data_IF_372635825206
#
_entry.id   IF_372635825206
#
_cell.length_a   1.000
_cell.length_b   1.000
_cell.length_c   1.000
_cell.angle_alpha   90.00
_cell.angle_beta   90.00
_cell.angle_gamma   90.00
#
_symmetry.space_group_name_H-M   'P 1'
#
loop_
_entity.id
_entity.type
_entity.pdbx_description
1 polymer ?
2 non-polymer ?
3 water ?
#
# COMPACT_ATOMS: atom_id res chain seq x y z
N UNK A 6 15.98 4.47 -43.09
CA UNK A 6 17.11 5.47 -43.07
C UNK A 6 17.36 6.14 -41.68
N UNK A 7 16.40 6.03 -40.76
CA UNK A 7 16.54 6.52 -39.37
C UNK A 7 16.88 5.40 -38.35
N UNK A 8 18.16 5.26 -38.01
CA UNK A 8 18.61 4.23 -37.08
C UNK A 8 17.77 4.24 -35.78
N UNK A 9 17.57 5.43 -35.20
CA UNK A 9 16.84 5.59 -33.93
C UNK A 9 15.42 5.07 -33.94
N UNK A 10 14.63 5.54 -34.88
CA UNK A 10 13.29 5.05 -35.08
C UNK A 10 13.24 3.51 -35.26
N UNK A 11 14.19 2.92 -35.98
CA UNK A 11 14.15 1.48 -36.30
C UNK A 11 14.40 0.62 -35.03
N UNK A 12 15.38 1.04 -34.23
CA UNK A 12 15.67 0.38 -32.96
C UNK A 12 14.48 0.46 -32.02
N UNK A 13 13.90 1.66 -31.94
CA UNK A 13 12.74 1.94 -31.09
C UNK A 13 11.53 1.13 -31.47
N UNK A 14 11.20 1.14 -32.75
CA UNK A 14 10.09 0.34 -33.24
C UNK A 14 10.41 -1.15 -33.00
N UNK A 15 11.66 -1.54 -33.27
CA UNK A 15 12.09 -2.92 -33.02
C UNK A 15 11.85 -3.30 -31.55
N UNK A 16 12.30 -2.47 -30.61
CA UNK A 16 12.00 -2.66 -29.19
C UNK A 16 10.52 -2.82 -28.85
N UNK A 17 9.66 -2.03 -29.46
CA UNK A 17 8.23 -2.09 -29.15
C UNK A 17 7.60 -3.36 -29.71
N UNK A 18 7.94 -3.73 -30.94
CA UNK A 18 7.41 -4.96 -31.53
C UNK A 18 7.77 -6.18 -30.69
N UNK A 19 9.03 -6.25 -30.26
CA UNK A 19 9.50 -7.29 -29.34
C UNK A 19 8.60 -7.41 -28.09
N UNK A 20 8.27 -6.29 -27.46
CA UNK A 20 7.41 -6.30 -26.28
C UNK A 20 5.97 -6.69 -26.59
N UNK A 21 5.54 -6.37 -27.79
CA UNK A 21 4.23 -6.78 -28.25
C UNK A 21 4.08 -8.30 -28.22
N UNK A 22 5.17 -9.03 -28.50
CA UNK A 22 5.13 -10.48 -28.43
C UNK A 22 4.69 -11.05 -27.06
N UNK A 23 4.68 -10.25 -25.99
CA UNK A 23 4.11 -10.72 -24.73
C UNK A 23 2.58 -10.71 -24.72
N UNK A 24 1.94 -10.25 -25.79
CA UNK A 24 0.48 -10.13 -25.82
C UNK A 24 -0.17 -11.26 -26.61
N UNK A 25 -1.04 -12.02 -25.93
CA UNK A 25 -1.74 -13.17 -26.52
C UNK A 25 -2.83 -12.68 -27.50
N UNK A 26 -2.70 -12.98 -28.81
CA UNK A 26 -3.78 -12.59 -29.75
C UNK A 26 -5.10 -13.37 -29.55
N UNK A 39 -0.66 -15.04 -21.28
CA UNK A 39 -0.79 -14.37 -19.98
C UNK A 39 0.56 -14.31 -19.26
N UNK A 40 1.63 -14.03 -20.01
CA UNK A 40 2.99 -13.94 -19.43
C UNK A 40 3.20 -12.76 -18.45
N UNK A 41 2.33 -11.74 -18.50
CA UNK A 41 2.39 -10.53 -17.66
C UNK A 41 1.14 -10.37 -16.84
N UNK A 42 1.22 -9.59 -15.77
CA UNK A 42 0.03 -9.23 -15.02
C UNK A 42 -0.87 -8.32 -15.86
N UNK A 43 -2.13 -8.17 -15.45
CA UNK A 43 -3.08 -7.39 -16.24
C UNK A 43 -2.75 -5.90 -16.26
N UNK A 44 -2.34 -5.34 -15.11
CA UNK A 44 -1.78 -3.99 -15.15
C UNK A 44 -0.71 -3.82 -16.23
N UNK A 45 0.27 -4.72 -16.27
CA UNK A 45 1.36 -4.66 -17.25
C UNK A 45 0.84 -4.76 -18.68
N UNK A 46 -0.16 -5.62 -18.87
CA UNK A 46 -0.82 -5.75 -20.16
C UNK A 46 -1.45 -4.45 -20.61
N UNK A 47 -2.19 -3.80 -19.71
CA UNK A 47 -2.88 -2.55 -20.03
C UNK A 47 -1.87 -1.50 -20.46
N UNK A 48 -0.88 -1.32 -19.59
CA UNK A 48 0.16 -0.36 -19.80
C UNK A 48 1.04 -0.70 -21.01
N UNK A 49 1.23 -1.98 -21.29
CA UNK A 49 2.00 -2.35 -22.47
C UNK A 49 1.22 -2.01 -23.73
N UNK A 50 -0.09 -2.27 -23.71
CA UNK A 50 -0.90 -1.99 -24.89
C UNK A 50 -0.83 -0.53 -25.23
N UNK A 51 -0.86 0.32 -24.20
CA UNK A 51 -0.76 1.75 -24.39
C UNK A 51 0.52 2.16 -25.17
N UNK A 52 1.66 1.70 -24.72
CA UNK A 52 2.90 1.96 -25.43
C UNK A 52 2.89 1.45 -26.86
N UNK A 53 2.39 0.25 -27.06
CA UNK A 53 2.40 -0.38 -28.36
C UNK A 53 1.58 0.41 -29.37
N UNK A 54 0.42 0.92 -28.96
CA UNK A 54 -0.40 1.72 -29.85
C UNK A 54 0.17 3.10 -30.26
N UNK A 55 1.10 3.65 -29.47
CA UNK A 55 1.77 4.92 -29.79
C UNK A 55 2.37 4.98 -31.20
N UNK A 56 2.11 6.09 -31.90
CA UNK A 56 2.61 6.34 -33.26
C UNK A 56 3.86 7.21 -33.23
N UNK A 57 5.00 6.55 -33.35
CA UNK A 57 6.28 7.19 -33.14
C UNK A 57 6.72 8.19 -34.24
N UNK A 58 6.06 8.16 -35.40
CA UNK A 58 6.28 9.19 -36.43
C UNK A 58 5.63 10.54 -36.11
N UNK A 59 4.64 10.58 -35.20
CA UNK A 59 4.09 11.83 -34.72
C UNK A 59 4.71 12.20 -33.38
N UNK A 60 4.60 13.47 -33.02
CA UNK A 60 5.20 14.02 -31.83
C UNK A 60 4.33 13.66 -30.65
N UNK A 61 3.02 13.85 -30.80
CA UNK A 61 2.04 13.47 -29.76
C UNK A 61 2.19 11.98 -29.40
N UNK A 62 2.58 11.16 -30.38
CA UNK A 62 2.91 9.73 -30.16
C UNK A 62 4.27 9.43 -29.50
N UNK A 63 5.30 10.19 -29.84
CA UNK A 63 6.57 10.10 -29.14
C UNK A 63 6.45 10.53 -27.67
N UNK A 64 5.62 11.54 -27.43
CA UNK A 64 5.42 12.04 -26.08
C UNK A 64 4.68 10.99 -25.29
N UNK A 65 3.56 10.51 -25.85
CA UNK A 65 2.71 9.51 -25.18
C UNK A 65 3.54 8.26 -24.87
N UNK A 66 4.46 7.90 -25.77
CA UNK A 66 5.35 6.76 -25.54
C UNK A 66 6.37 6.95 -24.39
N UNK A 67 6.93 8.13 -24.27
CA UNK A 67 7.79 8.41 -23.12
C UNK A 67 6.97 8.25 -21.83
N UNK A 68 5.73 8.71 -21.82
CA UNK A 68 4.88 8.55 -20.65
C UNK A 68 4.53 7.09 -20.39
N UNK A 69 4.27 6.34 -21.46
CA UNK A 69 3.90 4.95 -21.31
C UNK A 69 5.06 4.19 -20.70
N UNK A 70 6.24 4.41 -21.25
CA UNK A 70 7.43 3.74 -20.78
C UNK A 70 7.73 3.95 -19.30
N UNK A 71 7.60 5.18 -18.83
CA UNK A 71 7.80 5.51 -17.42
C UNK A 71 6.85 4.70 -16.57
N UNK A 72 5.61 4.61 -17.02
CA UNK A 72 4.56 3.87 -16.34
C UNK A 72 4.85 2.39 -16.25
N UNK A 73 5.23 1.79 -17.36
CA UNK A 73 5.70 0.42 -17.38
C UNK A 73 6.86 0.19 -16.43
N UNK A 74 7.76 1.14 -16.41
CA UNK A 74 8.92 1.04 -15.59
C UNK A 74 8.59 1.09 -14.12
N UNK A 75 7.80 2.08 -13.73
CA UNK A 75 7.42 2.25 -12.34
C UNK A 75 6.69 1.01 -11.84
N UNK A 76 5.85 0.46 -12.70
CA UNK A 76 5.12 -0.73 -12.38
C UNK A 76 6.01 -1.94 -12.23
N UNK A 77 7.03 -2.06 -13.07
CA UNK A 77 7.97 -3.18 -13.01
C UNK A 77 8.67 -3.21 -11.66
N UNK A 78 9.13 -2.06 -11.21
CA UNK A 78 9.75 -1.93 -9.90
C UNK A 78 8.79 -2.45 -8.84
N UNK A 79 7.53 -2.05 -8.93
CA UNK A 79 6.52 -2.46 -7.97
C UNK A 79 6.39 -3.98 -7.94
N UNK A 80 6.14 -4.61 -9.08
CA UNK A 80 6.01 -6.05 -9.07
C UNK A 80 7.25 -6.79 -8.55
N UNK A 81 8.44 -6.23 -8.77
CA UNK A 81 9.67 -6.85 -8.25
C UNK A 81 9.74 -6.80 -6.75
N UNK A 82 9.40 -5.65 -6.20
CA UNK A 82 9.34 -5.50 -4.76
C UNK A 82 8.30 -6.45 -4.17
N UNK A 83 7.13 -6.50 -4.78
CA UNK A 83 6.07 -7.39 -4.35
C UNK A 83 6.49 -8.85 -4.34
N UNK A 84 7.22 -9.25 -5.36
CA UNK A 84 7.77 -10.60 -5.38
C UNK A 84 8.63 -10.93 -4.17
N UNK A 85 9.34 -9.98 -3.58
CA UNK A 85 10.19 -10.29 -2.43
C UNK A 85 9.49 -10.28 -1.09
N UNK A 86 8.20 -9.99 -1.12
CA UNK A 86 7.46 -9.64 0.05
C UNK A 86 6.68 -10.84 0.52
N UNK A 87 6.93 -11.28 1.74
CA UNK A 87 6.24 -12.40 2.35
C UNK A 87 5.07 -11.91 3.23
N UNK A 88 3.83 -12.23 2.86
CA UNK A 88 2.71 -11.75 3.70
C UNK A 88 2.60 -12.33 5.11
N UNK A 89 3.12 -13.53 5.34
CA UNK A 89 3.10 -14.11 6.69
C UNK A 89 4.10 -13.34 7.58
N UNK A 90 5.32 -13.11 7.10
CA UNK A 90 6.29 -12.27 7.83
C UNK A 90 5.78 -10.83 7.94
N UNK A 91 5.12 -10.30 6.92
CA UNK A 91 4.62 -8.92 6.94
C UNK A 91 3.52 -8.62 7.99
N UNK A 92 2.59 -9.55 8.19
CA UNK A 92 1.50 -9.35 9.13
C UNK A 92 1.97 -9.48 10.58
N UNK A 93 2.85 -10.45 10.86
CA UNK A 93 3.49 -10.58 12.17
C UNK A 93 4.13 -9.24 12.57
N UNK A 94 4.79 -8.63 11.60
CA UNK A 94 5.41 -7.34 11.78
C UNK A 94 4.43 -6.24 12.05
N UNK A 95 3.29 -6.22 11.35
CA UNK A 95 2.22 -5.28 11.70
C UNK A 95 1.78 -5.40 13.17
N UNK A 96 1.40 -6.59 13.60
CA UNK A 96 0.87 -6.74 14.96
C UNK A 96 1.96 -6.51 16.00
N UNK A 97 3.21 -6.81 15.69
CA UNK A 97 4.29 -6.49 16.63
C UNK A 97 4.35 -4.99 16.87
N UNK A 98 4.23 -4.22 15.79
CA UNK A 98 4.27 -2.76 15.87
C UNK A 98 3.16 -2.21 16.73
N UNK A 99 1.98 -2.80 16.53
CA UNK A 99 0.79 -2.44 17.25
C UNK A 99 1.02 -2.69 18.74
N UNK A 100 1.39 -3.93 19.08
CA UNK A 100 1.70 -4.27 20.45
C UNK A 100 2.84 -3.46 21.07
N UNK A 101 3.79 -3.04 20.25
CA UNK A 101 4.90 -2.19 20.71
C UNK A 101 4.50 -0.73 21.04
N UNK A 102 3.28 -0.33 20.63
CA UNK A 102 2.68 0.96 21.00
C UNK A 102 1.49 0.81 21.99
N UNK A 103 1.48 -0.35 22.65
CA UNK A 103 0.49 -0.64 23.66
C UNK A 103 -0.87 -1.03 23.18
N UNK A 104 -1.08 -1.17 21.89
CA UNK A 104 -2.43 -1.46 21.36
C UNK A 104 -2.57 -2.93 20.99
N UNK A 105 -3.78 -3.34 20.63
CA UNK A 105 -3.99 -4.66 20.05
C UNK A 105 -5.06 -4.63 19.00
N UNK A 106 -5.00 -5.62 18.12
CA UNK A 106 -6.05 -5.95 17.15
C UNK A 106 -6.35 -7.45 17.25
N UNK A 107 -7.55 -7.75 17.71
CA UNK A 107 -7.92 -9.07 18.14
C UNK A 107 -8.45 -9.97 17.04
N UNK A 108 -8.63 -9.41 15.84
CA UNK A 108 -9.03 -10.16 14.68
C UNK A 108 -10.43 -9.78 14.25
N UNK A 109 -10.69 -9.72 12.93
CA UNK A 109 -11.87 -9.07 12.32
C UNK A 109 -13.18 -9.24 13.04
N UNK A 110 -13.56 -10.45 13.43
CA UNK A 110 -14.85 -10.63 14.13
C UNK A 110 -14.82 -9.98 15.51
N UNK A 111 -13.72 -10.20 16.23
CA UNK A 111 -13.62 -9.79 17.62
C UNK A 111 -13.53 -8.27 17.76
N UNK A 112 -12.66 -7.62 16.99
CA UNK A 112 -12.59 -6.16 17.05
C UNK A 112 -13.91 -5.49 16.73
N UNK A 113 -14.62 -6.03 15.73
CA UNK A 113 -15.92 -5.52 15.31
C UNK A 113 -16.82 -5.47 16.53
N UNK A 114 -17.04 -6.63 17.17
CA UNK A 114 -17.92 -6.71 18.32
C UNK A 114 -17.45 -5.77 19.44
N UNK A 115 -16.15 -5.68 19.66
CA UNK A 115 -15.61 -4.86 20.73
C UNK A 115 -15.82 -3.38 20.51
N UNK A 116 -15.54 -2.91 19.29
CA UNK A 116 -15.79 -1.51 18.98
C UNK A 116 -17.28 -1.18 19.12
N UNK A 117 -18.13 -2.08 18.65
CA UNK A 117 -19.58 -1.94 18.80
C UNK A 117 -19.99 -1.82 20.28
N UNK A 118 -19.41 -2.69 21.11
CA UNK A 118 -19.65 -2.64 22.54
C UNK A 118 -19.13 -1.37 23.17
N UNK A 119 -17.98 -0.90 22.73
CA UNK A 119 -17.53 0.41 23.19
C UNK A 119 -18.58 1.45 22.81
N UNK A 120 -18.99 1.44 21.56
CA UNK A 120 -19.96 2.39 21.06
C UNK A 120 -21.23 2.35 21.89
N UNK A 121 -21.71 1.13 22.12
CA UNK A 121 -22.95 0.90 22.86
C UNK A 121 -22.91 1.61 24.20
N UNK A 122 -21.78 1.51 24.88
CA UNK A 122 -21.58 2.15 26.17
C UNK A 122 -21.61 3.67 26.09
N UNK A 123 -20.91 4.24 25.12
CA UNK A 123 -20.63 5.68 25.13
C UNK A 123 -21.37 6.55 24.12
N UNK A 124 -22.06 5.92 23.18
CA UNK A 124 -22.94 6.63 22.23
C UNK A 124 -23.83 7.70 22.81
N UNK A 125 -24.53 7.35 23.89
CA UNK A 125 -25.47 8.27 24.53
C UNK A 125 -24.78 9.45 25.21
N UNK A 126 -23.44 9.46 25.21
CA UNK A 126 -22.65 10.46 25.87
C UNK A 126 -22.26 10.04 27.27
N UNK A 127 -22.56 8.80 27.68
CA UNK A 127 -22.14 8.28 28.99
C UNK A 127 -20.63 8.53 29.22
N UNK A 128 -20.22 8.49 30.47
CA UNK A 128 -18.88 8.78 30.87
C UNK A 128 -18.46 7.69 31.84
N UNK A 129 -17.40 6.93 31.52
CA UNK A 129 -17.00 5.80 32.33
C UNK A 129 -15.50 5.80 32.51
N UNK A 130 -15.07 5.38 33.68
CA UNK A 130 -13.67 5.21 33.89
C UNK A 130 -13.23 4.11 32.93
N UNK A 131 -11.96 4.15 32.57
CA UNK A 131 -11.39 3.12 31.73
C UNK A 131 -11.74 1.76 32.29
N UNK A 132 -11.50 1.54 33.57
CA UNK A 132 -11.70 0.21 34.15
C UNK A 132 -13.16 -0.23 33.99
N UNK A 133 -14.06 0.72 34.21
CA UNK A 133 -15.49 0.47 34.13
C UNK A 133 -15.88 0.15 32.69
N UNK A 134 -15.29 0.90 31.75
CA UNK A 134 -15.54 0.67 30.31
C UNK A 134 -15.08 -0.71 29.87
N UNK A 135 -13.92 -1.13 30.32
CA UNK A 135 -13.38 -2.42 29.95
C UNK A 135 -14.29 -3.55 30.44
N UNK A 136 -14.72 -3.47 31.68
CA UNK A 136 -15.53 -4.52 32.25
C UNK A 136 -16.79 -4.65 31.43
N UNK A 137 -17.40 -3.51 31.11
CA UNK A 137 -18.67 -3.46 30.36
C UNK A 137 -18.55 -4.29 29.10
N UNK A 138 -17.49 -4.03 28.36
CA UNK A 138 -17.25 -4.72 27.12
C UNK A 138 -17.04 -6.20 27.34
N UNK A 139 -16.11 -6.53 28.23
CA UNK A 139 -15.71 -7.92 28.46
C UNK A 139 -16.89 -8.76 28.89
N UNK A 140 -17.74 -8.22 29.76
CA UNK A 140 -18.92 -8.93 30.20
C UNK A 140 -19.81 -9.35 29.04
N UNK A 141 -20.02 -8.43 28.11
CA UNK A 141 -20.91 -8.63 26.98
C UNK A 141 -20.25 -9.30 25.78
N UNK A 142 -18.94 -9.47 25.84
CA UNK A 142 -18.21 -10.18 24.81
C UNK A 142 -18.06 -11.66 25.18
N UNK A 143 -18.23 -12.00 26.45
CA UNK A 143 -18.12 -13.38 26.93
C UNK A 143 -18.88 -14.39 26.07
N UNK A 144 -20.21 -14.21 25.90
CA UNK A 144 -20.99 -15.23 25.17
C UNK A 144 -20.46 -15.60 23.80
N UNK A 145 -20.21 -14.60 22.94
CA UNK A 145 -19.72 -14.86 21.58
C UNK A 145 -18.20 -15.10 21.51
N UNK A 146 -17.43 -14.65 22.50
CA UNK A 146 -15.94 -14.69 22.46
C UNK A 146 -15.32 -14.80 23.88
N UNK A 147 -15.15 -16.02 24.41
CA UNK A 147 -14.70 -16.13 25.84
C UNK A 147 -13.21 -15.86 26.15
N UNK A 148 -12.33 -15.93 25.15
CA UNK A 148 -10.91 -15.55 25.29
C UNK A 148 -10.62 -14.07 25.63
N UNK A 149 -11.64 -13.23 25.74
CA UNK A 149 -11.47 -11.81 26.02
C UNK A 149 -11.05 -11.58 27.44
N UNK A 150 -9.97 -10.85 27.61
CA UNK A 150 -9.39 -10.56 28.91
C UNK A 150 -9.49 -9.07 29.10
N UNK A 151 -9.50 -8.63 30.35
CA UNK A 151 -9.45 -7.21 30.68
C UNK A 151 -8.20 -6.55 30.02
N UNK A 152 -7.10 -7.28 29.94
CA UNK A 152 -5.87 -6.77 29.33
C UNK A 152 -5.97 -6.56 27.82
N UNK A 153 -6.51 -7.54 27.10
CA UNK A 153 -6.69 -7.39 25.65
C UNK A 153 -7.65 -6.25 25.30
N UNK A 154 -8.80 -6.22 26.00
CA UNK A 154 -9.76 -5.15 25.79
C UNK A 154 -9.14 -3.81 26.17
N UNK A 155 -8.40 -3.77 27.27
CA UNK A 155 -7.64 -2.57 27.61
C UNK A 155 -6.86 -2.01 26.42
N UNK A 156 -6.10 -2.87 25.77
CA UNK A 156 -5.29 -2.45 24.63
C UNK A 156 -6.12 -1.93 23.44
N UNK A 157 -7.30 -2.49 23.24
CA UNK A 157 -8.22 -1.99 22.20
C UNK A 157 -8.63 -0.56 22.54
N UNK A 158 -8.88 -0.33 23.82
CA UNK A 158 -9.21 1.00 24.30
C UNK A 158 -8.01 1.93 24.12
N UNK A 159 -6.82 1.46 24.48
CA UNK A 159 -5.65 2.29 24.29
C UNK A 159 -5.47 2.62 22.81
N UNK A 160 -5.82 1.67 21.95
CA UNK A 160 -5.82 1.96 20.51
C UNK A 160 -6.66 3.16 20.17
N UNK A 161 -7.88 3.19 20.71
CA UNK A 161 -8.80 4.28 20.43
C UNK A 161 -8.32 5.60 21.05
N UNK A 162 -7.66 5.48 22.20
CA UNK A 162 -7.04 6.63 22.83
C UNK A 162 -5.94 7.20 21.96
N UNK A 163 -5.11 6.31 21.41
CA UNK A 163 -4.01 6.76 20.54
C UNK A 163 -4.54 7.50 19.31
N UNK A 164 -5.70 7.05 18.81
CA UNK A 164 -6.41 7.74 17.72
C UNK A 164 -7.21 8.98 18.13
N UNK A 165 -7.16 9.32 19.43
CA UNK A 165 -7.81 10.51 19.99
C UNK A 165 -9.32 10.52 19.76
N UNK A 166 -9.95 9.41 20.16
CA UNK A 166 -11.40 9.26 20.09
C UNK A 166 -12.11 9.76 21.33
N UNK A 167 -11.39 9.85 22.44
CA UNK A 167 -11.98 10.13 23.74
C UNK A 167 -11.72 11.58 24.20
N UNK A 168 -12.72 12.16 24.86
CA UNK A 168 -12.58 13.38 25.65
C UNK A 168 -12.50 12.84 27.04
N UNK A 169 -11.50 13.28 27.81
CA UNK A 169 -11.20 12.71 29.13
C UNK A 169 -11.19 13.81 30.16
N UNK A 170 -11.70 13.50 31.35
CA UNK A 170 -11.94 14.45 32.42
C UNK A 170 -11.21 13.99 33.69
N UNK A 171 -10.24 14.79 34.17
CA UNK A 171 -9.46 14.43 35.36
C UNK A 171 -10.36 14.51 36.62
N UNK A 172 -10.15 13.62 37.59
CA UNK A 172 -10.73 13.75 38.94
C UNK A 172 -9.68 13.44 39.99
N UNK A 173 -9.94 13.96 41.18
CA UNK A 173 -9.09 13.77 42.36
C UNK A 173 -9.68 12.67 43.22
N UNK A 174 -8.81 11.82 43.78
CA UNK A 174 -9.21 10.70 44.65
C UNK A 174 -10.12 9.67 43.96
N UNK A 175 -10.42 9.89 42.68
CA UNK A 175 -11.11 8.92 41.88
C UNK A 175 -10.61 8.98 40.43
N UNK A 176 -10.88 7.90 39.72
CA UNK A 176 -10.47 7.67 38.33
C UNK A 176 -10.89 8.78 37.34
N UNK A 177 -10.12 8.96 36.27
CA UNK A 177 -10.53 9.86 35.18
C UNK A 177 -11.61 9.16 34.43
N UNK A 178 -12.53 9.97 33.93
CA UNK A 178 -13.65 9.49 33.13
C UNK A 178 -13.45 9.85 31.66
N UNK A 179 -13.91 8.96 30.77
CA UNK A 179 -13.73 9.06 29.33
C UNK A 179 -15.09 9.12 28.65
N UNK A 180 -15.22 10.00 27.66
CA UNK A 180 -16.38 10.07 26.77
C UNK A 180 -15.86 10.02 25.37
N UNK A 181 -16.60 9.39 24.45
CA UNK A 181 -16.35 9.56 23.03
C UNK A 181 -16.65 10.98 22.63
N UNK A 182 -15.85 11.54 21.71
CA UNK A 182 -16.14 12.86 21.18
C UNK A 182 -17.37 12.78 20.29
N UNK A 183 -18.15 13.87 20.24
CA UNK A 183 -19.38 13.90 19.43
C UNK A 183 -19.10 13.25 18.08
N UNK A 184 -18.03 13.68 17.43
CA UNK A 184 -17.75 13.28 16.04
C UNK A 184 -17.40 11.79 15.81
N UNK A 185 -17.20 11.00 16.88
CA UNK A 185 -16.96 9.55 16.74
C UNK A 185 -18.08 8.67 17.28
N UNK A 186 -19.23 9.24 17.59
CA UNK A 186 -20.36 8.47 18.14
C UNK A 186 -21.18 7.70 17.09
N UNK A 187 -20.49 7.08 16.14
CA UNK A 187 -21.09 6.12 15.23
C UNK A 187 -20.01 5.13 14.83
N UNK A 188 -20.41 3.93 14.48
CA UNK A 188 -19.49 2.89 14.02
C UNK A 188 -18.71 3.28 12.73
N UNK A 189 -19.31 4.05 11.81
CA UNK A 189 -18.58 4.49 10.61
C UNK A 189 -17.43 5.40 11.06
N UNK A 190 -17.75 6.41 11.84
CA UNK A 190 -16.78 7.38 12.31
C UNK A 190 -15.71 6.71 13.18
N UNK A 191 -16.12 5.73 13.97
CA UNK A 191 -15.24 5.11 14.94
C UNK A 191 -14.34 4.14 14.25
N UNK A 192 -14.93 3.23 13.48
CA UNK A 192 -14.12 2.28 12.73
C UNK A 192 -13.11 3.01 11.82
N UNK A 193 -13.51 4.12 11.20
CA UNK A 193 -12.64 4.88 10.29
C UNK A 193 -11.41 5.40 11.01
N UNK A 194 -11.60 6.02 12.16
CA UNK A 194 -10.48 6.54 12.93
C UNK A 194 -9.64 5.42 13.50
N UNK A 195 -10.29 4.30 13.80
CA UNK A 195 -9.58 3.12 14.26
C UNK A 195 -8.67 2.59 13.18
N UNK A 196 -9.27 2.30 12.03
CA UNK A 196 -8.52 1.76 10.89
C UNK A 196 -7.35 2.70 10.52
N UNK A 197 -7.60 4.00 10.53
CA UNK A 197 -6.59 5.01 10.25
C UNK A 197 -5.41 4.95 11.21
N UNK A 198 -5.65 4.74 12.50
CA UNK A 198 -4.56 4.67 13.45
C UNK A 198 -3.69 3.44 13.20
N UNK A 199 -4.29 2.32 12.78
CA UNK A 199 -3.49 1.12 12.51
C UNK A 199 -2.60 1.29 11.26
N UNK A 200 -3.07 2.13 10.33
CA UNK A 200 -2.26 2.52 9.18
C UNK A 200 -1.10 3.40 9.65
N UNK A 201 -1.43 4.41 10.44
CA UNK A 201 -0.42 5.31 11.00
C UNK A 201 0.68 4.54 11.77
N UNK A 202 0.31 3.44 12.43
CA UNK A 202 1.27 2.55 13.06
C UNK A 202 2.10 1.82 12.00
N UNK A 203 1.45 1.35 10.94
CA UNK A 203 2.18 0.72 9.82
C UNK A 203 3.29 1.63 9.30
N UNK A 204 2.95 2.90 9.10
CA UNK A 204 3.87 3.92 8.60
C UNK A 204 5.03 4.21 9.53
N UNK A 205 4.73 4.31 10.82
CA UNK A 205 5.77 4.41 11.87
C UNK A 205 6.75 3.24 11.90
N UNK A 206 6.26 2.04 11.63
CA UNK A 206 7.11 0.85 11.60
C UNK A 206 7.80 0.64 10.25
N UNK A 207 7.41 1.42 9.24
CA UNK A 207 8.07 1.43 7.94
C UNK A 207 7.54 0.38 6.98
N UNK A 208 6.22 0.19 6.95
CA UNK A 208 5.62 -0.90 6.23
C UNK A 208 4.62 -0.33 5.25
N UNK A 209 4.94 -0.43 3.96
CA UNK A 209 3.98 -0.08 2.90
C UNK A 209 3.08 -1.29 2.68
N UNK A 210 1.78 -1.05 2.80
CA UNK A 210 0.77 -2.11 2.70
C UNK A 210 -0.32 -1.54 1.82
N UNK A 211 -0.98 -2.41 1.07
CA UNK A 211 -1.89 -2.00 -0.01
C UNK A 211 -3.35 -2.18 0.41
N UNK A 212 -4.26 -1.29 -0.10
CA UNK A 212 -5.67 -1.39 0.26
C UNK A 212 -6.22 -2.83 0.28
N UNK A 213 -5.79 -3.66 -0.66
CA UNK A 213 -6.23 -5.07 -0.71
C UNK A 213 -5.64 -5.90 0.46
N UNK A 214 -4.38 -5.67 0.84
CA UNK A 214 -3.83 -6.36 2.02
C UNK A 214 -4.53 -5.92 3.31
N UNK A 215 -4.61 -4.60 3.47
CA UNK A 215 -5.40 -3.96 4.50
C UNK A 215 -6.84 -4.49 4.67
N UNK A 216 -7.59 -4.51 3.57
CA UNK A 216 -8.96 -5.05 3.55
C UNK A 216 -8.95 -6.49 4.06
N UNK A 217 -7.96 -7.26 3.64
CA UNK A 217 -7.82 -8.63 4.09
C UNK A 217 -7.41 -8.73 5.56
N UNK A 218 -6.55 -7.82 6.01
CA UNK A 218 -6.00 -7.89 7.38
C UNK A 218 -7.01 -7.54 8.49
N UNK A 219 -7.77 -6.47 8.25
CA UNK A 219 -8.72 -5.91 9.21
C UNK A 219 -10.16 -6.47 9.13
N UNK A 220 -10.64 -6.76 7.92
CA UNK A 220 -11.99 -7.29 7.77
C UNK A 220 -12.04 -8.76 7.36
N UNK A 221 -10.98 -9.30 6.75
CA UNK A 221 -10.96 -10.71 6.31
C UNK A 221 -11.65 -10.96 4.98
N UNK A 222 -11.52 -10.01 4.05
CA UNK A 222 -12.15 -10.05 2.72
C UNK A 222 -11.55 -8.95 1.81
N UNK A 223 -11.81 -9.02 0.50
CA UNK A 223 -11.29 -7.99 -0.44
C UNK A 223 -12.29 -6.81 -0.66
N UNK A 224 -13.34 -6.77 0.15
CA UNK A 224 -14.45 -5.84 -0.03
C UNK A 224 -14.29 -4.45 0.59
N UNK A 225 -13.14 -4.14 1.19
CA UNK A 225 -12.91 -2.82 1.78
C UNK A 225 -11.72 -2.02 1.17
N UNK A 226 -11.25 -2.46 0.00
CA UNK A 226 -10.24 -1.74 -0.78
C UNK A 226 -10.57 -0.25 -0.89
N UNK A 227 -11.78 0.07 -1.35
CA UNK A 227 -12.18 1.47 -1.54
C UNK A 227 -12.06 2.31 -0.24
N UNK A 228 -12.71 1.81 0.82
CA UNK A 228 -12.66 2.41 2.18
C UNK A 228 -11.23 2.66 2.62
N UNK A 229 -10.40 1.63 2.50
CA UNK A 229 -8.99 1.71 2.88
C UNK A 229 -8.16 2.67 2.01
N UNK A 230 -8.40 2.66 0.69
CA UNK A 230 -7.71 3.56 -0.25
C UNK A 230 -7.91 5.00 0.20
N UNK A 231 -9.16 5.33 0.53
CA UNK A 231 -9.53 6.68 0.95
C UNK A 231 -8.66 7.22 2.10
N UNK A 232 -8.29 6.34 3.03
CA UNK A 232 -7.47 6.68 4.21
C UNK A 232 -6.01 6.89 3.81
N UNK A 233 -5.50 5.96 3.02
CA UNK A 233 -4.10 5.98 2.65
C UNK A 233 -3.85 7.27 1.86
N UNK A 234 -4.68 7.57 0.86
CA UNK A 234 -4.71 8.90 0.22
C UNK A 234 -4.63 10.10 1.23
N UNK A 235 -5.34 10.01 2.36
CA UNK A 235 -5.38 11.08 3.37
C UNK A 235 -4.11 11.13 4.23
N UNK A 236 -3.61 9.94 4.62
CA UNK A 236 -2.47 9.83 5.54
C UNK A 236 -1.10 9.84 4.82
N UNK A 237 -1.01 9.29 3.61
CA UNK A 237 0.26 9.12 2.88
C UNK A 237 0.32 9.79 1.53
N UNK A 238 1.51 10.28 1.15
CA UNK A 238 1.85 10.68 -0.25
C UNK A 238 2.40 9.47 -1.01
N UNK A 239 1.99 9.27 -2.27
CA UNK A 239 2.51 8.08 -3.02
C UNK A 239 4.03 8.15 -3.27
N UNK A 240 4.71 7.01 -3.34
CA UNK A 240 6.17 7.03 -3.44
C UNK A 240 6.60 7.24 -4.90
N UNK A 241 7.49 8.20 -5.08
CA UNK A 241 8.09 8.44 -6.34
C UNK A 241 8.75 7.15 -6.86
N UNK A 242 8.86 7.12 -8.18
CA UNK A 242 9.53 6.07 -8.96
C UNK A 242 10.94 5.97 -8.38
N UNK A 243 11.60 7.11 -8.25
CA UNK A 243 12.91 7.16 -7.65
C UNK A 243 12.97 6.46 -6.28
N UNK A 244 12.11 6.81 -5.32
CA UNK A 244 12.20 6.17 -4.00
C UNK A 244 11.91 4.64 -4.11
N UNK A 245 11.04 4.22 -5.02
CA UNK A 245 10.80 2.80 -5.21
C UNK A 245 12.05 2.06 -5.67
N UNK A 246 12.89 2.71 -6.47
CA UNK A 246 14.08 2.05 -7.00
C UNK A 246 15.10 1.86 -5.88
N UNK A 247 15.17 2.88 -5.03
CA UNK A 247 15.95 2.82 -3.84
C UNK A 247 15.46 1.70 -2.91
N UNK A 248 14.13 1.53 -2.82
CA UNK A 248 13.53 0.46 -1.99
C UNK A 248 14.05 -0.88 -2.50
N UNK A 249 13.90 -1.12 -3.80
CA UNK A 249 14.32 -2.36 -4.40
C UNK A 249 15.81 -2.60 -4.26
N UNK A 250 16.60 -1.54 -4.39
CA UNK A 250 18.03 -1.67 -4.18
C UNK A 250 18.31 -2.31 -2.81
N UNK A 251 17.58 -1.89 -1.79
CA UNK A 251 17.90 -2.35 -0.45
C UNK A 251 17.57 -3.82 -0.29
N UNK A 252 16.38 -4.17 -0.69
CA UNK A 252 15.99 -5.57 -0.74
C UNK A 252 17.11 -6.36 -1.40
N UNK A 253 17.49 -5.94 -2.59
CA UNK A 253 18.55 -6.60 -3.34
C UNK A 253 19.90 -6.65 -2.63
N UNK A 254 20.26 -5.58 -1.93
CA UNK A 254 21.43 -5.62 -1.04
C UNK A 254 21.24 -6.73 -0.01
N UNK A 255 20.08 -6.77 0.63
CA UNK A 255 19.83 -7.80 1.64
C UNK A 255 19.81 -9.21 1.06
N UNK A 256 19.22 -9.43 -0.10
CA UNK A 256 19.20 -10.78 -0.68
C UNK A 256 20.53 -11.17 -1.28
N UNK A 257 21.31 -10.22 -1.75
CA UNK A 257 22.53 -10.57 -2.50
C UNK A 257 22.31 -10.69 -4.00
N UNK A 258 21.04 -10.67 -4.42
CA UNK A 258 20.68 -10.48 -5.80
C UNK A 258 21.20 -11.58 -6.71
N UNK A 259 20.84 -12.82 -6.43
CA UNK A 259 21.33 -13.91 -7.28
C UNK A 259 20.93 -13.79 -8.76
N UNK A 260 19.85 -13.11 -9.11
CA UNK A 260 19.47 -12.93 -10.52
C UNK A 260 20.07 -11.69 -11.16
N UNK A 261 20.80 -10.88 -10.40
CA UNK A 261 21.44 -9.71 -10.98
C UNK A 261 20.37 -8.74 -11.48
N UNK A 262 19.29 -8.61 -10.74
CA UNK A 262 18.29 -7.57 -11.01
C UNK A 262 18.86 -6.15 -10.96
N UNK A 263 19.97 -5.97 -10.24
CA UNK A 263 20.63 -4.68 -10.18
C UNK A 263 21.15 -4.20 -11.51
N UNK A 264 21.33 -5.11 -12.45
CA UNK A 264 21.66 -4.69 -13.83
C UNK A 264 20.60 -3.78 -14.47
N UNK A 265 19.36 -3.85 -14.00
CA UNK A 265 18.29 -3.02 -14.53
C UNK A 265 18.33 -1.58 -14.04
N UNK A 266 19.16 -1.27 -13.03
CA UNK A 266 19.12 0.04 -12.39
C UNK A 266 19.36 1.22 -13.36
N UNK A 267 20.48 1.23 -14.10
CA UNK A 267 20.66 2.31 -15.08
C UNK A 267 19.38 2.62 -15.88
N UNK A 268 18.75 1.56 -16.37
CA UNK A 268 17.51 1.68 -17.14
C UNK A 268 16.31 2.24 -16.36
N UNK A 269 16.15 1.84 -15.11
CA UNK A 269 15.07 2.37 -14.30
C UNK A 269 15.28 3.84 -14.01
N UNK A 270 16.53 4.22 -13.77
CA UNK A 270 16.88 5.60 -13.51
C UNK A 270 16.63 6.45 -14.76
N UNK A 271 16.98 5.93 -15.91
CA UNK A 271 16.67 6.63 -17.14
C UNK A 271 15.18 6.90 -17.25
N UNK A 272 14.37 5.87 -16.97
CA UNK A 272 12.91 5.98 -17.07
C UNK A 272 12.32 6.90 -16.02
N UNK A 273 12.85 6.86 -14.81
CA UNK A 273 12.32 7.71 -13.77
C UNK A 273 12.58 9.19 -14.06
N UNK A 274 13.68 9.50 -14.75
CA UNK A 274 13.96 10.89 -15.14
C UNK A 274 13.11 11.45 -16.27
N UNK A 275 12.30 10.62 -16.90
CA UNK A 275 11.35 11.12 -17.88
C UNK A 275 10.36 11.98 -17.14
N UNK A 276 10.14 13.17 -17.65
CA UNK A 276 9.22 14.12 -17.06
C UNK A 276 7.83 13.73 -17.56
N UNK A 277 6.97 13.21 -16.66
CA UNK A 277 5.61 12.88 -17.13
C UNK A 277 4.69 14.10 -17.28
N UNK A 278 4.96 15.20 -16.56
CA UNK A 278 4.08 16.38 -16.51
C UNK A 278 3.80 16.89 -17.93
N UNK A 279 2.62 17.47 -18.12
CA UNK A 279 2.18 17.79 -19.49
C UNK A 279 2.85 19.03 -20.14
N UNK A 280 3.49 19.91 -19.36
CA UNK A 280 4.29 21.02 -19.90
C UNK A 280 5.67 20.57 -20.40
N UNK A 281 5.94 19.25 -20.42
CA UNK A 281 7.28 18.73 -20.68
C UNK A 281 7.73 18.87 -22.14
N UNK A 282 9.04 18.88 -22.32
CA UNK A 282 9.62 19.07 -23.64
C UNK A 282 9.57 17.75 -24.35
N UNK A 283 9.18 17.77 -25.61
CA UNK A 283 9.13 16.55 -26.41
C UNK A 283 10.52 15.88 -26.53
N UNK A 284 10.53 14.55 -26.70
CA UNK A 284 11.79 13.83 -26.79
C UNK A 284 12.51 13.97 -28.13
N UNK A 285 13.83 13.90 -28.10
CA UNK A 285 14.58 13.65 -29.30
C UNK A 285 14.45 12.18 -29.62
N UNK A 286 14.67 11.86 -30.89
CA UNK A 286 14.80 10.47 -31.33
C UNK A 286 15.76 9.63 -30.46
N UNK A 287 16.92 10.20 -30.12
CA UNK A 287 17.88 9.50 -29.28
C UNK A 287 17.27 9.14 -27.92
N UNK A 288 16.66 10.13 -27.28
CA UNK A 288 16.04 9.96 -25.98
C UNK A 288 14.93 8.94 -26.06
N UNK A 289 14.21 8.96 -27.16
CA UNK A 289 13.17 8.02 -27.36
C UNK A 289 13.76 6.62 -27.49
N UNK A 290 14.76 6.47 -28.34
CA UNK A 290 15.40 5.16 -28.55
C UNK A 290 15.90 4.62 -27.22
N UNK A 291 16.59 5.45 -26.47
CA UNK A 291 17.12 4.98 -25.22
C UNK A 291 16.02 4.52 -24.29
N UNK A 292 14.93 5.28 -24.26
CA UNK A 292 13.81 4.95 -23.41
C UNK A 292 13.17 3.60 -23.76
N UNK A 293 12.95 3.34 -25.05
CA UNK A 293 12.38 2.07 -25.50
C UNK A 293 13.28 0.89 -25.22
N UNK A 294 14.57 1.08 -25.45
CA UNK A 294 15.57 0.09 -25.07
C UNK A 294 15.46 -0.19 -23.58
N UNK A 295 15.41 0.87 -22.80
CA UNK A 295 15.34 0.73 -21.34
C UNK A 295 14.13 -0.09 -20.87
N UNK A 296 12.98 0.21 -21.46
CA UNK A 296 11.74 -0.40 -21.00
C UNK A 296 11.71 -1.85 -21.43
N UNK A 297 12.28 -2.12 -22.61
CA UNK A 297 12.38 -3.48 -23.13
C UNK A 297 13.20 -4.33 -22.19
N UNK A 298 14.29 -3.74 -21.71
CA UNK A 298 15.26 -4.48 -20.93
C UNK A 298 14.64 -4.86 -19.60
N UNK A 299 14.07 -3.83 -18.98
CA UNK A 299 13.35 -3.92 -17.72
C UNK A 299 12.19 -4.94 -17.71
N UNK A 300 11.35 -4.92 -18.74
CA UNK A 300 10.21 -5.80 -18.84
C UNK A 300 10.64 -7.25 -19.06
N UNK A 301 11.56 -7.43 -19.98
CA UNK A 301 12.18 -8.74 -20.19
C UNK A 301 12.72 -9.27 -18.88
N UNK A 302 13.36 -8.42 -18.09
CA UNK A 302 13.89 -8.80 -16.80
C UNK A 302 12.82 -9.31 -15.86
N UNK A 303 11.75 -8.53 -15.71
CA UNK A 303 10.64 -8.92 -14.87
C UNK A 303 10.13 -10.32 -15.22
N UNK A 304 9.89 -10.54 -16.49
CA UNK A 304 9.34 -11.80 -16.95
C UNK A 304 10.30 -12.94 -16.63
N UNK A 305 11.55 -12.82 -17.08
CA UNK A 305 12.57 -13.83 -16.83
C UNK A 305 12.74 -14.10 -15.33
N UNK A 306 12.71 -13.06 -14.52
CA UNK A 306 12.84 -13.25 -13.09
C UNK A 306 11.67 -14.03 -12.47
N UNK A 307 10.45 -13.76 -12.93
CA UNK A 307 9.29 -14.48 -12.43
C UNK A 307 9.25 -15.92 -12.94
N UNK A 308 9.46 -16.08 -14.25
CA UNK A 308 9.51 -17.42 -14.85
C UNK A 308 10.59 -18.35 -14.28
N UNK A 309 11.70 -17.80 -13.76
CA UNK A 309 12.82 -18.62 -13.29
C UNK A 309 13.05 -18.73 -11.77
N UNK A 310 12.33 -17.95 -10.95
CA UNK A 310 12.61 -17.86 -9.50
C UNK A 310 11.34 -17.68 -8.65
N UNK A 311 10.62 -18.78 -8.38
CA UNK A 311 9.41 -18.81 -7.50
C UNK A 311 8.24 -17.97 -8.02
X LIG B 1 -7.50 11.34 39.77
X LIG C 1 -24.02 4.25 30.53
X LIG D 1 -10.00 5.50 45.87
X LIG E 1 -1.50 10.18 22.46
#
# INVERSE_FOLDING_TARGET
MSNLGENKHYEVAKKCVEDLALYLKPLSGGKGVASLNQSALSRPMQRKLVTLVNCQLVEEEGRVRAMRAARSLGERTVTELILQHQNPQQLSANLWAAVRARGCQFLGPAMQEEALKLVLLALEDGSALSRKVLVLFVVQRLEPRFPQASKTSIGHVVQLLYRASCFKVTKRDEDSSLMQLKEEFRSYEALRREHDAQIVHIAMEAGLRISPEQWSSLLYGDLAHKSHMQSIIDKLQSPESFAKSVQELTIVLQRTGDPANLNRLRPHLELLANIDPNPDAVSPTWEQLENAMVAVKTVVHGLVDFIQNYSRKGHETPQHHHHHH
UNX UNK
UNX UNK
UNX UNK
UNX UNK
#
